data_IF_154847003955
#
_entry.id   IF_154847003955
#
_cell.length_a   1.000
_cell.length_b   1.000
_cell.length_c   1.000
_cell.angle_alpha   90.00
_cell.angle_beta   90.00
_cell.angle_gamma   90.00
#
_symmetry.space_group_name_H-M   'P 1'
#
loop_
_entity.id
_entity.type
_entity.pdbx_description
1 polymer ?
#
# COMPACT_ATOMS: atom_id res chain seq x y z
N UNK A 1 -7.03 -12.47 12.51
CA UNK A 1 -5.60 -12.20 12.38
C UNK A 1 -5.44 -13.28 10.71
N UNK A 2 -4.42 -12.93 10.02
CA UNK A 2 -4.49 -13.40 8.69
C UNK A 2 -3.26 -13.77 8.75
N UNK A 3 -2.90 -15.29 7.78
CA UNK A 3 -1.66 -15.60 7.77
C UNK A 3 -1.40 -16.21 6.35
N UNK A 4 0.03 -16.64 6.56
CA UNK A 4 0.14 -17.73 4.62
C UNK A 4 -0.90 -18.90 5.23
N UNK A 5 -1.91 -19.08 6.30
CA UNK A 5 -2.71 -20.26 5.93
C UNK A 5 -3.86 -19.94 6.16
N UNK A 6 -4.23 -18.95 6.06
CA UNK A 6 -5.60 -18.14 6.09
C UNK A 6 -6.07 -17.14 7.23
N UNK A 7 -7.43 -17.43 7.64
CA UNK A 7 -8.15 -16.23 8.88
C UNK A 7 -8.12 -17.37 9.77
N UNK A 8 -7.39 -16.76 11.25
CA UNK A 8 -8.10 -16.95 12.34
C UNK A 8 -8.65 -16.04 13.28
N UNK A 9 -9.69 -16.25 13.61
CA UNK A 9 -10.60 -15.74 14.83
C UNK A 9 -9.40 -15.79 16.10
N UNK A 10 -9.30 -14.95 16.91
CA UNK A 10 -8.81 -14.80 18.35
C UNK A 10 -10.11 -14.65 19.31
N UNK A 11 -9.94 -15.95 20.24
CA UNK A 11 -10.45 -15.78 21.56
C UNK A 11 -9.86 -15.55 22.43
N UNK A 12 -10.00 -13.63 22.73
CA UNK A 12 -9.17 -13.61 24.38
C UNK A 12 -9.99 -13.85 25.48
N UNK A 13 -11.37 -15.01 25.48
CA UNK A 13 -11.15 -15.08 26.89
C UNK A 13 -10.89 -16.66 27.45
N UNK A 14 -10.32 -17.00 25.86
CA UNK A 14 -9.12 -18.09 26.54
C UNK A 14 -7.85 -18.19 26.92
N UNK A 15 -7.53 -17.12 26.72
CA UNK A 15 -5.85 -16.43 27.12
C UNK A 15 -5.47 -17.09 28.64
N UNK A 16 -6.50 -17.48 29.43
CA UNK A 16 -5.96 -17.94 30.80
C UNK A 16 -7.10 -19.23 31.31
N UNK A 17 -7.11 -20.05 29.87
CA UNK A 17 -7.90 -21.29 30.47
C UNK A 17 -7.08 -22.19 29.63
N UNK A 18 -6.27 -23.08 30.75
CA UNK A 18 -5.16 -23.97 30.04
C UNK A 18 -5.87 -25.21 29.41
N UNK A 19 -5.73 -25.30 27.75
CA UNK A 19 -6.07 -26.38 26.96
C UNK A 19 -7.26 -25.55 26.27
N UNK A 20 -7.61 -24.78 26.43
CA UNK A 20 -8.48 -23.53 25.51
C UNK A 20 -8.28 -23.22 24.39
N UNK A 21 -8.64 -23.55 23.07
CA UNK A 21 -7.94 -22.64 21.57
C UNK A 21 -8.09 -21.26 21.47
N UNK A 22 -6.87 -20.85 21.13
CA UNK A 22 -6.84 -19.15 21.70
C UNK A 22 -7.40 -18.99 20.04
N UNK A 23 -6.45 -19.03 19.22
CA UNK A 23 -7.15 -19.50 17.28
C UNK A 23 -8.00 -20.42 16.78
N UNK A 24 -9.04 -19.95 16.25
CA UNK A 24 -9.72 -21.01 15.35
C UNK A 24 -9.60 -20.47 14.00
N UNK A 25 -9.80 -21.36 13.59
CA UNK A 25 -10.22 -20.95 11.62
C UNK A 25 -11.23 -20.29 11.79
N UNK A 26 -11.71 -19.18 11.10
CA UNK A 26 -12.78 -18.17 10.71
C UNK A 26 -13.72 -18.27 9.97
N UNK A 27 -13.23 -19.84 9.55
CA UNK A 27 -14.66 -20.42 8.81
C UNK A 27 -13.94 -21.82 8.69
N UNK A 28 -15.35 -22.57 8.48
CA UNK A 28 -14.71 -23.91 8.26
C UNK A 28 -14.23 -24.13 6.54
N UNK A 29 -14.90 -23.03 5.54
CA UNK A 29 -13.86 -23.50 4.40
C UNK A 29 -12.48 -23.76 4.43
N UNK A 30 -12.41 -25.12 3.80
CA UNK A 30 -11.05 -25.77 3.75
C UNK A 30 -10.08 -24.73 2.33
N UNK A 31 -10.76 -24.25 1.27
CA UNK A 31 -10.00 -23.63 0.54
C UNK A 31 -9.21 -22.01 0.77
N UNK A 32 -9.82 -21.84 1.97
CA UNK A 32 -9.36 -20.39 2.45
C UNK A 32 -8.94 -20.19 3.37
N UNK A 33 -8.53 -21.54 4.39
CA UNK A 33 -7.73 -22.02 5.09
C UNK A 33 -6.41 -22.24 4.68
N UNK A 34 -6.62 -22.04 2.87
CA UNK A 34 -5.16 -22.20 2.20
C UNK A 34 -4.80 -20.87 1.52
N UNK A 35 -5.45 -19.98 1.49
CA UNK A 35 -5.36 -18.50 0.82
C UNK A 35 -3.92 -18.12 1.85
N UNK A 36 -3.01 -17.82 0.82
CA UNK A 36 -1.82 -16.89 1.57
C UNK A 36 -2.28 -15.27 1.38
N UNK A 37 -2.16 -14.59 2.81
CA UNK A 37 -2.81 -13.57 2.71
C UNK A 37 -2.27 -12.54 3.02
N UNK A 38 -2.01 -11.89 2.43
CA UNK A 38 -1.02 -10.47 2.80
C UNK A 38 -1.52 -8.92 3.13
N UNK A 39 -2.72 -8.65 3.19
CA UNK A 39 -3.46 -7.71 3.99
C UNK A 39 -5.45 -7.51 3.84
N UNK A 40 -5.63 -7.05 5.06
CA UNK A 40 -6.62 -7.46 5.32
C UNK A 40 -7.36 -6.23 5.83
N UNK A 41 -8.58 -5.48 5.40
CA UNK A 41 -9.53 -4.50 5.57
C UNK A 41 -10.98 -4.85 6.37
N UNK A 42 -11.65 -4.60 7.48
CA UNK A 42 -12.79 -4.45 7.37
C UNK A 42 -13.41 -3.07 6.89
N UNK A 43 -14.70 -3.33 6.56
CA UNK A 43 -15.06 -2.15 5.94
C UNK A 43 -16.07 -1.72 6.59
N UNK A 44 -16.76 -0.14 6.48
CA UNK A 44 -17.76 0.24 7.24
C UNK A 44 -18.97 -0.54 7.45
N UNK A 45 -19.30 -1.55 5.83
CA UNK A 45 -20.22 -2.14 6.36
C UNK A 45 -20.51 -3.69 7.24
N UNK A 46 -19.04 -3.77 7.89
CA UNK A 46 -18.74 -4.88 8.43
C UNK A 46 -18.30 -6.23 7.34
N UNK A 47 -18.02 -5.55 6.17
CA UNK A 47 -17.40 -7.06 4.85
C UNK A 47 -16.08 -6.92 5.51
N UNK A 48 -15.31 -8.30 5.59
CA UNK A 48 -13.94 -8.34 5.28
C UNK A 48 -13.38 -8.08 3.90
N UNK A 49 -12.16 -7.63 3.40
CA UNK A 49 -11.38 -7.87 2.10
C UNK A 49 -10.02 -8.05 2.77
N UNK A 50 -9.37 -9.54 1.64
CA UNK A 50 -8.68 -9.79 1.86
C UNK A 50 -7.96 -10.20 1.17
N UNK A 51 -6.39 -9.05 0.76
CA UNK A 51 -5.59 -9.47 -0.42
C UNK A 51 -4.39 -10.81 -0.17
N UNK A 52 -4.58 -11.01 -1.44
CA UNK A 52 -3.87 -12.54 -1.21
C UNK A 52 -2.69 -13.08 -2.25
N UNK A 53 -1.61 -13.54 -2.19
CA UNK A 53 -0.32 -14.01 -3.17
C UNK A 53 -1.56 -15.21 -4.23
N UNK A 54 -0.76 -14.73 -5.52
CA UNK A 54 -1.74 -15.18 -6.80
C UNK A 54 -3.18 -15.72 -6.91
N UNK A 55 -4.02 -15.52 -6.38
CA UNK A 55 -5.35 -15.24 -5.90
C UNK A 55 -6.19 -14.15 -5.69
N UNK A 56 -5.71 -13.30 -5.97
CA UNK A 56 -6.16 -11.52 -6.05
C UNK A 56 -6.84 -11.58 -4.45
N UNK A 57 -8.14 -10.63 -5.15
CA UNK A 57 -8.77 -9.89 -4.14
C UNK A 57 -10.03 -10.78 -3.85
N UNK A 58 -10.50 -10.82 -2.13
CA UNK A 58 -11.74 -11.71 -1.78
C UNK A 58 -12.12 -10.71 -0.94
N UNK A 59 -13.78 -10.55 -0.44
CA UNK A 59 -14.56 -10.10 -0.08
C UNK A 59 -15.60 -11.55 1.25
N UNK A 60 -15.73 -11.33 2.00
CA UNK A 60 -16.66 -11.96 2.94
C UNK A 60 -17.14 -11.11 3.64
N UNK A 61 -19.20 -11.12 3.02
CA UNK A 61 -19.94 -10.29 3.80
C UNK A 61 -20.69 -11.05 4.83
N UNK A 62 -20.09 -11.92 5.44
CA UNK A 62 -20.70 -12.20 7.07
C UNK A 62 -21.55 -13.67 6.26
N UNK A 63 -21.65 -14.27 5.26
CA UNK A 63 -22.83 -15.27 4.65
C UNK A 63 -22.00 -15.96 3.54
N UNK A 64 -20.87 -15.29 2.73
CA UNK A 64 -20.84 -15.55 1.13
C UNK A 64 -19.18 -15.12 1.13
N UNK A 65 -18.52 -15.61 0.03
CA UNK A 65 -17.45 -15.27 -0.13
C UNK A 65 -17.43 -15.31 -1.83
N UNK A 66 -16.89 -13.88 -2.14
CA UNK A 66 -16.77 -13.63 -3.57
C UNK A 66 -15.24 -13.22 -3.95
N UNK A 67 -14.92 -13.52 -4.66
CA UNK A 67 -13.90 -13.11 -5.96
C UNK A 67 -13.70 -12.22 -6.66
N UNK A 68 -13.22 -10.91 -6.44
CA UNK A 68 -13.17 -9.73 -7.22
C UNK A 68 -12.21 -9.73 -8.20
N UNK A 69 -11.30 -10.10 -7.96
CA UNK A 69 -9.99 -10.01 -8.88
C UNK A 69 -9.49 -10.90 -9.09
N UNK A 70 -9.45 -11.86 -10.02
CA UNK A 70 -8.39 -12.58 -10.79
C UNK A 70 -7.40 -12.68 -11.45
N UNK A 71 -6.61 -13.79 -11.62
CA UNK A 71 -5.06 -13.52 -12.04
C UNK A 71 -4.88 -13.00 -13.63
N UNK A 72 -6.08 -13.32 -14.00
CA UNK A 72 -6.43 -12.70 -15.48
C UNK A 72 -6.84 -11.53 -15.80
N UNK A 73 -7.29 -10.71 -14.90
CA UNK A 73 -7.47 -9.30 -15.17
C UNK A 73 -6.18 -8.57 -14.68
N UNK A 74 -5.11 -9.28 -14.49
CA UNK A 74 -3.88 -8.03 -13.86
C UNK A 74 -3.09 -8.12 -15.48
N UNK A 75 -2.89 -7.05 -16.01
CA UNK A 75 -2.23 -6.51 -17.10
C UNK A 75 -0.96 -7.31 -16.81
N UNK A 76 0.10 -7.28 -15.90
CA UNK A 76 1.32 -8.40 -15.95
C UNK A 76 1.02 -9.52 -15.31
N UNK A 77 0.80 -10.69 -15.83
CA UNK A 77 0.59 -11.82 -15.60
C UNK A 77 1.73 -12.76 -16.38
N UNK A 78 2.60 -13.34 -15.85
CA UNK A 78 3.36 -13.89 -16.11
C UNK A 78 3.96 -15.44 -15.98
N UNK A 79 2.65 -16.07 -15.05
CA UNK A 79 2.55 -17.38 -14.71
C UNK A 79 3.51 -17.47 -13.88
N UNK A 80 4.71 -17.45 -13.11
CA UNK A 80 5.92 -17.55 -12.42
C UNK A 80 6.06 -16.22 -11.46
N UNK A 81 5.39 -15.04 -10.95
CA UNK A 81 5.33 -14.60 -10.22
C UNK A 81 4.42 -13.86 -9.41
N UNK A 82 4.88 -13.52 -8.14
CA UNK A 82 3.70 -13.42 -7.10
C UNK A 82 2.73 -11.85 -6.73
N UNK A 83 1.97 -12.28 -7.75
CA UNK A 83 0.91 -10.82 -7.46
C UNK A 83 0.40 -10.87 -6.49
N UNK A 84 1.04 -9.30 -5.66
CA UNK A 84 0.41 -9.53 -4.31
C UNK A 84 -0.34 -8.04 -3.97
N UNK A 85 -1.31 -8.37 -3.11
CA UNK A 85 -2.39 -7.12 -2.48
C UNK A 85 -1.57 -7.01 -1.52
N UNK A 86 -0.67 -6.07 -1.38
CA UNK A 86 -0.14 -5.55 -0.27
C UNK A 86 -0.58 -4.97 0.92
N UNK A 87 -1.37 -4.08 0.33
CA UNK A 87 -2.22 -3.05 1.25
C UNK A 87 -3.72 -2.91 0.91
N UNK A 88 -4.50 -2.58 1.63
CA UNK A 88 -6.04 -2.06 1.27
C UNK A 88 -6.68 -0.95 2.17
N UNK A 89 -7.17 -0.10 1.54
CA UNK A 89 -7.80 0.71 2.39
C UNK A 89 -9.29 1.41 2.10
N UNK A 90 -10.11 1.81 2.67
CA UNK A 90 -11.61 2.10 2.25
C UNK A 90 -11.33 3.84 2.80
N UNK A 91 -11.66 4.84 1.97
CA UNK A 91 -11.61 6.30 1.78
C UNK A 91 -12.63 6.47 2.25
N UNK A 92 -12.53 7.91 3.07
CA UNK A 92 -13.64 8.57 3.63
C UNK A 92 -15.18 8.66 2.46
N UNK A 93 -14.72 8.75 1.28
CA UNK A 93 -15.63 8.54 -0.15
C UNK A 93 -16.95 7.44 0.00
N UNK A 94 -15.70 6.51 0.76
CA UNK A 94 -16.36 4.91 0.40
C UNK A 94 -15.57 3.87 0.21
N UNK A 95 -15.13 4.73 -1.58
CA UNK A 95 -14.58 3.16 -1.93
C UNK A 95 -13.29 3.09 -1.53
N UNK A 96 -12.92 1.36 -1.71
CA UNK A 96 -11.97 0.59 -1.83
C UNK A 96 -11.00 0.33 -2.74
N UNK A 97 -9.72 1.17 -1.63
CA UNK A 97 -8.36 0.98 -2.82
C UNK A 97 -7.48 -0.57 -2.43
N UNK A 98 -7.04 -1.14 -3.73
CA UNK A 98 -5.75 -1.96 -3.39
C UNK A 98 -4.65 -1.78 -4.10
N UNK A 99 -3.44 -1.86 -3.21
CA UNK A 99 -2.17 -1.55 -3.45
C UNK A 99 -1.67 -3.02 -3.70
N UNK A 100 -1.08 -3.02 -5.60
CA UNK A 100 -0.63 -4.36 -5.68
C UNK A 100 0.86 -4.16 -6.10
N UNK A 101 1.58 -5.56 -5.89
CA UNK A 101 2.99 -5.80 -6.58
C UNK A 101 3.02 -6.33 -8.22
N UNK A 102 4.17 -6.20 -8.89
CA UNK A 102 4.25 -6.49 -9.57
C UNK A 102 3.38 -6.67 -10.83
N UNK A 103 3.30 -5.41 -10.82
CA UNK A 103 2.42 -5.13 -12.60
C UNK A 103 0.88 -5.15 -12.36
N UNK A 104 0.30 -4.94 -11.26
CA UNK A 104 -1.30 -4.39 -10.69
C UNK A 104 -1.61 -3.16 -10.79
N UNK A 105 -0.78 -2.50 -10.19
CA UNK A 105 -0.59 -0.98 -10.22
C UNK A 105 -1.57 -0.61 -8.62
N UNK A 106 -3.23 0.21 -9.13
CA UNK A 106 -3.95 0.33 -8.13
C UNK A 106 -4.82 0.30 -8.55
N UNK A 107 -6.02 -0.46 -7.65
CA UNK A 107 -7.46 -0.88 -7.74
C UNK A 107 -8.12 -0.34 -7.17
N UNK A 108 -9.11 0.67 -7.41
CA UNK A 108 -10.30 1.04 -6.80
C UNK A 108 -11.50 0.19 -7.14
N UNK A 109 -12.50 -0.08 -6.09
CA UNK A 109 -13.74 -0.61 -6.02
C UNK A 109 -14.43 -0.02 -6.04
N UNK A 110 -15.54 0.63 -6.86
CA UNK A 110 -16.89 1.29 -6.28
C UNK A 110 -17.95 0.64 -5.75
N UNK A 111 -18.48 0.54 -4.52
CA UNK A 111 -19.45 -0.61 -3.78
C UNK A 111 -20.62 0.10 -4.65
N UNK A 112 -21.12 1.35 -5.14
CA UNK A 112 -22.34 1.64 -5.45
C UNK A 112 -22.08 1.61 -7.00
N UNK A 113 -21.69 1.16 -7.77
CA UNK A 113 -20.99 0.57 -8.72
C UNK A 113 -21.70 -0.76 -9.35
N UNK A 114 -21.83 -1.45 -7.96
CA UNK A 114 -21.51 -2.85 -7.68
C UNK A 114 -23.04 -3.41 -7.44
N UNK A 115 -24.12 -2.56 -7.32
CA UNK A 115 -25.26 -2.45 -7.03
C UNK A 115 -26.10 -2.58 -8.69
N UNK A 116 -25.45 -2.01 -9.51
CA UNK A 116 -26.20 -1.85 -10.85
C UNK A 116 -25.62 -3.17 -11.63
N UNK A 117 -26.63 -3.86 -12.79
CA UNK A 117 -26.25 -4.27 -13.27
C UNK A 117 -25.82 -4.00 -14.50
N UNK A 118 -24.78 -5.22 -15.25
CA UNK A 118 -23.38 -4.38 -16.18
C UNK A 118 -23.12 -3.71 -15.83
N UNK A 119 -22.61 -3.15 -14.83
CA UNK A 119 -21.49 -2.51 -14.81
C UNK A 119 -19.88 -3.04 -13.65
N UNK A 120 -19.21 -2.50 -14.30
CA UNK A 120 -17.56 -3.26 -13.42
C UNK A 120 -17.23 -2.28 -12.13
N UNK A 121 -17.52 -2.67 -11.17
CA UNK A 121 -17.37 -1.90 -10.20
C UNK A 121 -15.86 -1.78 -9.64
N UNK A 122 -14.81 -2.13 -10.63
CA UNK A 122 -13.48 -1.95 -10.27
C UNK A 122 -12.87 -1.23 -11.71
N UNK A 123 -12.30 -0.30 -11.04
CA UNK A 123 -11.24 0.61 -11.89
C UNK A 123 -10.11 0.18 -11.66
N UNK A 124 -8.78 0.30 -12.75
CA UNK A 124 -7.36 0.25 -12.44
C UNK A 124 -6.33 1.48 -12.86
N UNK A 125 -5.47 1.74 -12.44
CA UNK A 125 -4.81 2.65 -12.62
C UNK A 125 -3.59 2.13 -13.10
N UNK A 126 -2.91 2.01 -13.92
CA UNK A 126 -1.39 1.52 -14.06
C UNK A 126 -0.80 2.99 -14.77
N UNK A 127 0.46 2.68 -14.91
CA UNK A 127 1.33 3.47 -15.62
C UNK A 127 1.12 3.82 -17.31
N UNK A 128 1.96 4.51 -17.78
CA UNK A 128 1.71 5.14 -19.12
C UNK A 128 2.02 3.62 -19.96
N UNK A 129 1.68 3.49 -21.12
CA UNK A 129 2.64 2.63 -22.12
C UNK A 129 4.43 3.01 -22.09
N UNK A 130 4.62 4.19 -22.07
CA UNK A 130 5.96 4.40 -22.10
C UNK A 130 6.75 3.72 -20.98
N UNK A 131 6.06 3.51 -19.47
CA UNK A 131 6.67 2.98 -18.36
C UNK A 131 7.33 1.71 -18.85
N UNK A 132 6.50 0.77 -19.59
CA UNK A 132 6.43 -0.10 -19.76
C UNK A 132 7.62 -0.49 -21.50
N UNK A 133 7.61 0.03 -21.95
CA UNK A 133 8.68 0.49 -23.64
C UNK A 133 9.52 0.61 -23.36
N UNK A 134 10.06 1.65 -22.40
CA UNK A 134 11.18 1.51 -21.80
C UNK A 134 11.65 1.14 -20.81
N UNK A 135 11.19 0.20 -19.83
CA UNK A 135 11.39 -0.02 -18.83
C UNK A 135 12.24 0.42 -17.84
N UNK A 136 11.13 1.80 -17.52
CA UNK A 136 11.60 2.53 -16.42
C UNK A 136 12.03 1.84 -15.11
N UNK A 137 11.11 0.82 -14.63
CA UNK A 137 11.81 0.49 -13.68
C UNK A 137 12.59 -1.13 -13.18
N UNK A 138 13.34 -1.11 -14.44
CA UNK A 138 14.69 -1.87 -14.69
C UNK A 138 14.42 -3.48 -14.16
N UNK A 139 12.65 -3.79 -14.69
CA UNK A 139 13.04 -5.58 -14.35
C UNK A 139 13.50 -6.02 -15.34
N UNK A 140 14.05 -7.34 -14.93
CA UNK A 140 14.31 -8.61 -15.75
C UNK A 140 12.83 -8.99 -16.63
N UNK A 141 13.41 -9.42 -17.34
CA UNK A 141 12.28 -10.06 -18.64
C UNK A 141 12.46 -11.37 -18.90
N UNK A 142 13.66 -12.31 -17.95
CA UNK A 142 14.15 -13.94 -18.32
C UNK A 142 14.37 -13.55 -20.18
N UNK A 143 14.87 -12.52 -20.39
CA UNK A 143 15.27 -12.93 -22.16
C UNK A 143 14.68 -12.25 -23.20
N UNK A 144 12.80 -12.43 -22.78
CA UNK A 144 11.76 -11.82 -23.70
C UNK A 144 11.73 -10.10 -23.99
N UNK A 145 11.18 -9.96 -24.98
CA UNK A 145 11.08 -8.25 -25.22
C UNK A 145 10.40 -7.98 -24.36
N UNK A 146 10.41 -6.60 -23.58
CA UNK A 146 9.61 -6.28 -22.90
C UNK A 146 7.54 -5.81 -23.62
N UNK A 147 7.56 -5.78 -25.18
CA UNK A 147 6.42 -5.49 -25.51
C UNK A 147 5.12 -6.88 -25.65
N UNK A 148 5.97 -7.82 -24.77
CA UNK A 148 5.43 -9.30 -24.75
C UNK A 148 4.72 -8.90 -23.19
N UNK A 149 4.46 -8.10 -22.87
CA UNK A 149 3.78 -7.69 -21.30
C UNK A 149 3.51 -6.60 -21.07
N UNK A 150 3.10 -6.00 -22.03
CA UNK A 150 2.60 -4.63 -22.28
C UNK A 150 1.04 -4.74 -21.86
N UNK A 151 0.44 -4.54 -20.85
CA UNK A 151 -1.04 -3.95 -20.60
C UNK A 151 -2.13 -4.70 -21.20
N UNK A 152 -2.68 -5.31 -21.59
CA UNK A 152 -4.18 -5.24 -21.86
C UNK A 152 -4.98 -4.02 -21.86
N UNK A 153 -4.27 -2.35 -22.44
CA UNK A 153 -4.92 -1.63 -21.93
C UNK A 153 -6.58 -1.71 -22.72
N UNK A 154 -7.92 -1.75 -21.79
CA UNK A 154 -9.27 -1.71 -22.53
C UNK A 154 -9.07 -0.27 -22.52
N UNK A 155 -10.28 0.19 -23.57
CA UNK A 155 -9.83 1.80 -24.46
C UNK A 155 -11.12 2.51 -23.20
N UNK A 156 -11.37 1.07 -22.09
CA UNK A 156 -12.45 2.40 -21.21
C UNK A 156 -11.56 2.24 -19.69
N UNK A 157 -10.01 2.66 -19.81
CA UNK A 157 -9.66 2.63 -18.71
C UNK A 157 -9.84 4.52 -18.33
N UNK A 158 -9.47 4.87 -16.73
CA UNK A 158 -9.67 6.09 -16.90
C UNK A 158 -8.23 6.86 -17.12
N UNK A 159 -8.34 8.51 -17.87
CA UNK A 159 -7.48 8.81 -18.58
C UNK A 159 -6.24 9.13 -17.37
N UNK A 160 -6.18 9.30 -16.41
CA UNK A 160 -4.96 9.28 -15.40
C UNK A 160 -4.64 8.17 -15.07
N UNK A 161 -3.78 8.23 -14.80
CA UNK A 161 -2.12 7.25 -14.80
C UNK A 161 -1.29 7.26 -13.06
N UNK A 162 -0.68 6.50 -12.61
CA UNK A 162 -0.11 6.39 -11.58
C UNK A 162 1.65 6.27 -11.94
N UNK A 163 2.12 6.24 -11.08
CA UNK A 163 3.82 6.57 -11.69
C UNK A 163 4.75 5.40 -11.30
N UNK A 164 4.08 3.93 -11.07
CA UNK A 164 4.29 3.17 -10.91
C UNK A 164 3.36 1.69 -11.03
N UNK A 165 3.72 0.74 -11.12
CA UNK A 165 2.80 -0.39 -11.09
C UNK A 165 2.98 -1.43 -10.14
N UNK A 166 3.76 -1.12 -9.32
CA UNK A 166 4.07 -1.65 -8.09
C UNK A 166 4.43 -1.05 -6.53
N UNK A 167 3.31 -0.78 -6.05
CA UNK A 167 2.78 0.31 -5.02
C UNK A 167 2.79 -0.65 -3.69
N UNK A 168 3.14 -0.46 -2.52
CA UNK A 168 3.58 -0.96 -1.26
C UNK A 168 2.55 -1.05 -0.46
N UNK A 169 1.77 0.27 -0.15
CA UNK A 169 0.96 1.32 0.75
C UNK A 169 0.33 2.40 -0.36
N UNK A 170 -0.83 2.11 0.68
CA UNK A 170 -1.42 3.52 0.61
C UNK A 170 -1.95 4.46 1.51
N UNK A 171 -2.51 5.45 1.74
CA UNK A 171 -2.87 6.45 3.07
C UNK A 171 -4.09 7.54 2.66
N UNK A 172 -5.20 7.66 3.83
CA UNK A 172 -5.31 8.51 3.17
C UNK A 172 -5.43 9.72 3.79
N UNK A 173 -4.95 11.11 3.28
CA UNK A 173 -4.72 12.20 4.35
C UNK A 173 -5.85 13.05 4.88
N UNK A 174 -5.46 14.30 6.00
CA UNK A 174 -6.77 14.54 6.79
C UNK A 174 -7.64 15.22 5.62
N UNK A 175 -6.96 16.15 4.18
CA UNK A 175 -8.35 16.52 3.43
C UNK A 175 -8.50 15.47 2.24
N UNK A 176 -8.56 14.52 2.32
CA UNK A 176 -9.20 13.23 1.38
C UNK A 176 -8.46 13.42 0.50
N UNK A 177 -6.68 13.23 0.23
CA UNK A 177 -6.27 12.81 -1.20
C UNK A 177 -5.45 11.66 -0.83
N UNK A 178 -5.49 10.96 -1.55
CA UNK A 178 -4.94 9.35 -1.33
C UNK A 178 -3.06 9.58 -1.41
N UNK A 179 -2.41 8.69 -0.73
CA UNK A 179 -1.24 8.71 -0.87
C UNK A 179 -0.37 7.40 -1.17
N UNK A 180 0.52 6.88 -2.36
CA UNK A 180 0.57 5.76 -2.39
C UNK A 180 2.53 5.67 -2.63
N UNK A 181 2.07 4.54 -1.66
CA UNK A 181 4.14 3.99 -1.98
C UNK A 181 4.41 3.56 -3.29
N UNK A 182 5.46 3.87 -3.71
CA UNK A 182 6.02 3.07 -5.26
C UNK A 182 7.22 2.77 -5.07
N UNK A 183 7.44 1.44 -5.29
CA UNK A 183 8.69 0.87 -5.68
C UNK A 183 10.04 1.59 -5.91
N UNK A 184 9.76 2.46 -7.01
CA UNK A 184 10.95 3.06 -7.55
C UNK A 184 10.69 4.24 -8.28
N UNK A 185 9.70 5.42 -8.27
CA UNK A 185 8.70 6.45 -8.03
C UNK A 185 8.79 7.09 -7.53
N UNK A 186 8.97 6.80 -6.08
CA UNK A 186 9.02 7.68 -5.05
C UNK A 186 7.19 7.80 -4.46
N UNK A 187 6.72 8.58 -3.87
CA UNK A 187 5.15 8.65 -3.72
C UNK A 187 4.60 8.93 -4.40
N UNK A 188 3.46 8.96 -4.79
CA UNK A 188 2.20 9.63 -5.85
C UNK A 188 1.02 10.25 -4.85
N UNK A 189 0.61 11.29 -5.68
CA UNK A 189 -0.99 11.43 -4.28
C UNK A 189 -1.96 11.31 -5.74
N UNK A 190 -3.24 11.19 -5.17
CA UNK A 190 -4.30 11.26 -5.99
C UNK A 190 -4.87 12.27 -5.05
N UNK A 191 -5.53 13.20 -5.81
CA UNK A 191 -6.59 14.08 -5.20
C UNK A 191 -7.91 13.86 -5.61
N UNK A 192 -8.52 13.11 -6.49
CA UNK A 192 -9.71 12.57 -6.59
C UNK A 192 -10.15 12.93 -8.32
N UNK A 193 -8.95 13.14 -8.82
CA UNK A 193 -9.15 13.63 -10.14
C UNK A 193 -7.48 13.36 -11.21
N UNK A 194 -6.45 13.86 -10.81
CA UNK A 194 -5.05 13.72 -10.87
C UNK A 194 -4.39 12.87 -10.08
N UNK A 195 -3.21 11.84 -10.63
CA UNK A 195 -2.11 11.65 -9.99
C UNK A 195 -1.18 13.00 -10.09
N UNK A 196 -0.32 12.65 -8.98
CA UNK A 196 0.46 14.19 -9.06
C UNK A 196 1.84 13.04 -8.45
N UNK A 197 2.94 12.66 -9.07
CA UNK A 197 4.27 12.27 -8.77
C UNK A 197 5.06 13.13 -7.78
N UNK A 198 5.77 12.49 -6.91
CA UNK A 198 6.42 13.23 -5.63
C UNK A 198 8.30 12.35 -6.38
N UNK A 199 9.05 13.26 -7.01
CA UNK A 199 10.16 12.73 -7.89
C UNK A 199 11.25 13.29 -7.51
N UNK A 200 13.05 13.20 -7.78
CA UNK A 200 13.65 13.66 -7.93
C UNK A 200 13.65 15.47 -7.93
N UNK A 201 13.23 15.45 -9.27
CA UNK A 201 13.01 16.91 -9.81
C UNK A 201 11.71 17.88 -8.90
N UNK A 202 11.35 17.21 -7.93
CA UNK A 202 10.30 17.90 -6.96
C UNK A 202 11.04 18.16 -5.81
N UNK A 203 12.54 17.93 -5.48
CA UNK A 203 12.64 17.64 -4.34
C UNK A 203 13.06 16.48 -3.74
N UNK A 204 12.57 15.33 -4.24
CA UNK A 204 12.46 14.05 -3.06
C UNK A 204 13.34 13.34 -3.88
N UNK A 205 14.52 12.86 -2.94
CA UNK A 205 15.62 12.29 -3.75
C UNK A 205 15.42 10.53 -3.28
N UNK A 206 14.16 10.16 -3.42
CA UNK A 206 14.24 8.79 -3.41
C UNK A 206 13.62 7.88 -4.34
N UNK A 207 13.91 6.52 -4.62
CA UNK A 207 13.52 5.90 -5.67
C UNK A 207 12.39 4.90 -5.35
N UNK A 208 12.40 4.71 -3.65
CA UNK A 208 10.94 3.90 -3.14
C UNK A 208 10.79 4.04 -1.89
N UNK A 209 9.26 4.02 -1.94
CA UNK A 209 8.83 5.00 -0.59
C UNK A 209 8.28 3.51 -0.12
N UNK A 210 8.07 3.03 1.19
CA UNK A 210 7.42 1.71 1.77
C UNK A 210 6.31 2.41 2.62
N UNK A 211 6.41 3.08 3.22
CA UNK A 211 4.89 3.51 4.63
C UNK A 211 4.56 5.08 4.49
N UNK A 212 4.09 5.80 4.59
CA UNK A 212 3.23 6.92 4.36
C UNK A 212 2.52 6.95 5.75
N UNK A 213 2.47 7.92 6.33
CA UNK A 213 2.33 8.60 7.45
C UNK A 213 1.82 10.09 7.25
N UNK A 214 0.83 10.89 7.76
CA UNK A 214 0.40 12.47 8.17
C UNK A 214 0.50 12.46 9.55
N UNK A 215 1.37 13.33 9.83
CA UNK A 215 1.54 12.96 11.71
C UNK A 215 0.16 14.43 12.40
N UNK A 216 0.15 14.64 13.27
CA UNK A 216 -0.68 15.61 13.73
C UNK A 216 -0.89 16.87 13.56
N UNK A 217 0.64 17.29 13.07
CA UNK A 217 0.77 19.01 12.22
C UNK A 217 0.37 19.17 10.86
N UNK A 218 0.06 17.79 9.83
CA UNK A 218 -0.31 17.74 8.76
C UNK A 218 1.21 17.33 7.75
N UNK A 219 2.10 17.21 8.41
CA UNK A 219 3.30 16.46 7.52
C UNK A 219 3.07 15.52 7.75
N UNK A 220 3.26 15.55 6.12
CA UNK A 220 3.45 14.17 5.75
C UNK A 220 4.99 13.42 5.67
N UNK A 221 5.36 12.30 6.18
CA UNK A 221 6.46 11.55 6.34
C UNK A 221 6.49 10.30 5.53
N UNK A 222 7.61 9.72 4.88
CA UNK A 222 7.42 8.69 4.06
C UNK A 222 8.92 8.22 4.06
N UNK A 223 8.81 7.06 4.25
CA UNK A 223 9.99 5.74 4.52
C UNK A 223 10.67 5.49 3.45
N UNK A 224 12.23 5.51 3.45
CA UNK A 224 12.83 4.94 2.32
C UNK A 224 13.69 3.59 2.23
N UNK A 225 13.96 2.83 1.34
CA UNK A 225 15.08 1.67 1.22
C UNK A 225 16.30 2.32 2.10
N UNK A 226 16.83 3.12 1.39
CA UNK A 226 18.22 3.27 1.53
C UNK A 226 18.78 5.06 1.72
N UNK A 227 17.60 6.01 1.72
CA UNK A 227 17.73 7.32 2.13
C UNK A 227 17.00 7.96 3.11
N UNK A 228 16.61 7.14 4.24
CA UNK A 228 16.01 7.82 5.35
C UNK A 228 15.15 7.80 5.43
N UNK A 229 14.64 8.66 6.16
CA UNK A 229 13.03 9.38 6.47
C UNK A 229 12.66 10.97 5.80
N UNK A 230 11.45 11.19 4.89
CA UNK A 230 11.24 12.80 4.27
C UNK A 230 10.50 12.42 5.12
N UNK A 231 10.00 14.37 4.83
CA UNK A 231 8.93 14.66 4.93
C UNK A 231 9.00 15.90 4.40
N UNK A 232 7.59 16.34 3.60
CA UNK A 232 6.84 16.87 2.90
C UNK A 232 5.60 17.50 3.64
N UNK A 233 6.32 18.90 3.94
CA UNK A 233 4.69 19.83 4.05
C UNK A 233 3.95 20.54 2.94
N UNK A 234 3.10 20.18 3.19
CA UNK A 234 2.05 20.46 1.98
C UNK A 234 1.36 22.24 2.18
N UNK A 235 1.70 22.71 3.54
CA UNK A 235 1.04 23.86 4.15
C UNK A 235 2.40 25.07 4.40
N UNK A 236 3.34 24.73 4.17
CA UNK A 236 4.39 25.33 3.56
C UNK A 236 4.95 25.62 5.56
N UNK A 237 4.01 25.50 6.53
CA UNK A 237 4.50 25.67 8.09
C UNK A 237 5.74 25.46 8.60
N UNK A 238 6.73 24.44 7.76
CA UNK A 238 8.34 24.49 8.09
C UNK A 238 9.38 25.76 6.91
N UNK A 239 8.40 26.21 6.33
CA UNK A 239 9.41 27.56 5.41
C UNK A 239 7.96 28.24 4.44
N UNK A 240 7.36 28.92 5.65
CA UNK A 240 7.04 30.65 5.45
C UNK A 240 6.19 30.52 3.95
N UNK A 241 5.14 29.11 3.54
CA UNK A 241 4.41 29.34 2.86
C UNK A 241 4.77 28.90 1.32
N UNK A 242 5.78 27.87 1.46
CA UNK A 242 6.70 27.01 0.51
C UNK A 242 6.69 25.83 0.70
N UNK A 243 6.29 25.00 -0.13
CA UNK A 243 6.29 23.04 0.02
C UNK A 243 7.88 23.14 -0.41
N UNK A 244 8.04 22.65 0.68
CA UNK A 244 9.35 21.81 1.47
C UNK A 244 9.42 20.29 1.74
N UNK A 245 10.62 19.87 0.83
CA UNK A 245 10.86 18.39 1.32
C UNK A 245 12.10 18.69 2.71
N UNK A 246 11.99 17.83 3.79
CA UNK A 246 13.20 17.75 4.13
C UNK A 246 13.52 16.18 4.47
N UNK A 247 15.16 16.12 4.36
CA UNK A 247 15.27 14.55 4.97
C UNK A 247 16.30 14.22 6.23
N UNK A 248 15.65 13.23 6.73
CA UNK A 248 16.25 12.96 8.28
C UNK A 248 17.20 12.05 7.94
N UNK A 249 18.64 11.47 8.24
CA UNK A 249 19.33 10.15 7.93
C UNK A 249 19.90 10.16 9.25
N UNK A 250 20.86 9.33 9.73
CA UNK A 250 21.71 8.18 10.38
C UNK A 250 22.44 9.96 10.83
N UNK A 251 23.01 10.99 10.12
CA UNK A 251 23.52 12.12 10.33
C UNK A 251 22.74 12.81 11.37
N UNK A 252 21.55 12.76 11.07
CA UNK A 252 20.63 13.90 12.26
C UNK A 252 20.14 12.80 13.24
N UNK A 253 20.83 11.76 13.54
CA UNK A 253 19.96 10.70 14.67
C UNK A 253 19.20 9.34 14.42
N UNK A 254 18.62 9.43 13.06
CA UNK A 254 18.11 7.92 12.83
C UNK A 254 19.51 6.87 13.11
N UNK A 255 18.43 5.90 13.10
CA UNK A 255 19.32 4.43 13.58
C UNK A 255 20.00 3.87 12.27
N UNK A 256 19.28 4.21 11.36
CA UNK A 256 19.60 3.58 10.15
C UNK A 256 18.45 3.92 9.04
N UNK A 257 19.36 4.03 7.47
CA UNK A 257 18.75 5.01 6.33
C UNK A 257 17.63 4.24 5.85
N UNK A 258 17.51 2.86 6.25
CA UNK A 258 17.02 1.63 5.11
C UNK A 258 15.34 1.55 6.59
N UNK A 259 14.10 2.03 6.27
CA UNK A 259 13.35 2.79 7.25
C UNK A 259 11.80 2.19 6.02
N UNK A 260 11.13 1.21 6.84
CA UNK A 260 10.27 0.22 6.58
C UNK A 260 9.10 0.71 7.03
N UNK A 261 8.72 1.14 7.90
CA UNK A 261 7.57 1.69 8.54
C UNK A 261 7.72 2.84 9.26
N UNK A 262 6.30 3.41 9.60
CA UNK A 262 6.24 4.55 10.70
C UNK A 262 4.94 4.24 11.15
N UNK A 263 4.76 5.56 12.61
CA UNK A 263 3.73 5.63 13.30
C UNK A 263 3.77 6.51 13.88
N UNK A 264 2.51 7.06 13.98
CA UNK A 264 2.38 8.31 14.92
C UNK A 264 1.79 8.06 16.57
N UNK A 265 2.62 7.95 17.61
CA UNK A 265 2.01 7.75 18.89
C UNK A 265 1.10 9.00 19.58
N UNK A 266 0.18 8.10 20.51
CA UNK A 266 -0.84 9.06 21.49
C UNK A 266 -0.14 10.54 21.72
N UNK A 267 1.53 10.56 21.87
CA UNK A 267 1.79 11.57 22.88
C UNK A 267 2.65 12.47 21.09
N UNK A 268 2.29 12.08 20.43
CA UNK A 268 2.51 12.93 18.52
C UNK A 268 4.39 12.33 18.70
N UNK A 269 5.03 11.37 19.64
CA UNK A 269 6.14 10.70 18.55
C UNK A 269 5.98 9.73 17.51
N UNK A 270 6.89 10.08 16.36
CA UNK A 270 7.08 9.25 15.35
C UNK A 270 7.42 8.04 15.94
N UNK A 271 7.32 6.88 15.08
CA UNK A 271 8.08 5.88 15.73
C UNK A 271 8.49 5.25 14.12
N UNK A 272 9.71 4.76 13.64
CA UNK A 272 10.43 4.19 12.28
C UNK A 272 11.17 3.10 12.63
N UNK A 273 10.84 1.92 12.07
CA UNK A 273 11.27 1.03 11.99
C UNK A 273 12.08 0.71 10.77
N UNK A 274 13.35 -0.06 11.78
CA UNK A 274 14.19 -0.20 10.31
C UNK A 274 14.71 -1.70 10.12
N UNK A 275 15.26 -1.81 8.86
CA UNK A 275 15.30 -3.07 8.64
C UNK A 275 16.57 -3.88 9.06
N UNK A 276 16.34 -4.90 9.41
CA UNK A 276 17.15 -5.95 10.06
C UNK A 276 17.43 -5.42 11.99
N UNK A 277 17.40 -4.72 11.99
CA UNK A 277 17.26 -4.17 13.71
C UNK A 277 16.98 -2.39 13.79
N UNK A 278 16.49 -2.43 14.95
CA UNK A 278 15.85 -1.29 15.75
C UNK A 278 14.93 -0.50 15.19
N UNK A 279 14.79 0.59 16.05
CA UNK A 279 14.03 1.27 15.96
C UNK A 279 13.98 2.95 16.30
N UNK A 280 13.20 3.99 15.64
CA UNK A 280 14.24 5.24 15.94
C UNK A 280 12.73 6.10 16.57
N UNK A 281 12.54 6.37 17.77
CA UNK A 281 11.40 7.63 17.99
C UNK A 281 12.30 9.07 17.79
N UNK A 282 11.10 9.90 16.76
CA UNK A 282 11.20 11.14 16.77
C UNK A 282 10.36 12.15 17.55
N UNK A 283 10.66 12.84 18.63
CA UNK A 283 10.19 13.98 19.36
C UNK A 283 9.38 15.36 19.14
N UNK A 284 9.75 15.59 17.17
CA UNK A 284 9.62 16.46 16.93
C UNK A 284 11.09 17.38 16.72
N UNK A 285 12.02 16.91 17.50
CA UNK A 285 13.29 18.01 17.37
C UNK A 285 14.41 16.83 17.64
N UNK A 286 14.64 15.88 18.54
CA UNK A 286 15.70 15.11 18.07
C UNK A 286 15.22 13.44 18.03
N UNK A 287 16.15 12.40 17.25
CA UNK A 287 16.12 11.26 17.75
C UNK A 287 16.56 10.35 18.93
N UNK A 288 15.61 9.41 18.75
CA UNK A 288 16.22 8.28 20.24
C UNK A 288 15.71 7.39 19.68
N UNK A 289 17.29 6.25 19.84
CA UNK A 289 17.34 4.89 19.37
C UNK A 289 17.03 3.93 19.90
N UNK A 290 16.43 2.89 20.29
CA UNK A 290 16.36 1.51 21.00
C UNK A 290 16.80 0.29 19.67
N UNK A 291 17.66 -0.48 20.49
CA UNK A 291 18.33 -1.36 19.88
C UNK A 291 18.19 -2.53 21.02
N UNK A 292 18.23 -3.80 20.65
CA UNK A 292 18.28 -5.41 21.68
C UNK A 292 19.72 -5.29 21.78
#
# INVERSE_FOLDING_TARGET
>A
MATSSGICKYNPSALHRPGSTLFSPYTENAELNKLSITSLLEDKEGNLWFGTINSGVYRYDGKSFTNFLNNDDYPFNLGNHNQLILDILQDKKGYIWFCSWNGGGVWRYDPSASLKTGSKPFNNYLPSPDYYRQNEDGRSTGGKPFTNYLPKFSTTQPPDRITDDMIFSVFEDKVGNLWFATRNHGACRYDGKTFTSFRENEGFVSRGVYSILEDKKGIIWLTTEASGVWCYDPSGLLRKGKKSFKNYTTKDGLINNSVFSSLEDRSGNLWFGTRGFGLSRYDGKSFANFSE
#
